data_IF_436434127252
#
_entry.id   IF_436434127252
#
_cell.length_a   1.000
_cell.length_b   1.000
_cell.length_c   1.000
_cell.angle_alpha   90.00
_cell.angle_beta   90.00
_cell.angle_gamma   90.00
#
_symmetry.space_group_name_H-M   'P 1'
#
loop_
_entity.id
_entity.type
_entity.pdbx_description
1 polymer ?
#
# COMPACT_ATOMS: atom_id res chain seq x y z
N UNK A 1 -2.11 10.12 25.03
CA UNK A 1 -0.82 8.66 24.99
C UNK A 1 0.19 8.95 24.35
N UNK A 2 1.34 8.60 25.34
CA UNK A 2 2.48 8.67 24.83
C UNK A 2 3.11 7.62 24.02
N UNK A 3 3.30 8.01 22.45
CA UNK A 3 4.16 7.00 21.97
C UNK A 3 5.27 6.53 22.26
N UNK A 4 5.28 5.40 22.25
CA UNK A 4 6.96 4.62 22.43
C UNK A 4 7.66 5.30 21.75
N UNK A 5 8.80 5.77 22.49
CA UNK A 5 9.92 6.60 21.66
C UNK A 5 10.49 5.86 20.46
N UNK A 6 10.97 6.14 19.28
CA UNK A 6 11.38 5.28 18.15
C UNK A 6 12.58 4.83 18.55
N UNK A 7 12.71 3.76 18.07
CA UNK A 7 14.79 3.04 18.33
C UNK A 7 15.20 2.76 16.63
N UNK A 8 16.72 3.42 17.16
CA UNK A 8 17.04 3.14 15.59
C UNK A 8 18.25 2.70 15.79
N UNK A 9 18.10 1.93 13.98
CA UNK A 9 18.45 0.63 14.28
C UNK A 9 19.48 0.95 12.53
N UNK A 10 20.40 0.21 12.02
CA UNK A 10 20.50 -0.28 11.04
C UNK A 10 19.33 -1.03 10.32
N UNK A 11 18.77 -1.06 8.89
CA UNK A 11 17.80 -1.63 8.12
C UNK A 11 18.15 -1.99 6.96
N UNK A 12 18.57 -3.73 6.78
CA UNK A 12 19.19 -4.00 5.36
C UNK A 12 18.13 -4.03 4.37
N UNK A 13 17.78 -4.28 3.24
CA UNK A 13 16.93 -4.82 2.85
C UNK A 13 17.67 -5.21 1.05
N UNK A 14 17.37 -6.23 0.83
CA UNK A 14 18.20 -6.70 -0.50
C UNK A 14 19.59 -5.60 -0.71
N UNK A 15 20.78 -6.32 -0.18
CA UNK A 15 21.82 -5.25 0.13
C UNK A 15 21.77 -3.67 0.30
N UNK A 16 20.74 -3.00 0.41
CA UNK A 16 20.94 -1.54 0.69
C UNK A 16 20.66 -1.76 2.06
N UNK A 17 21.67 -0.28 2.41
CA UNK A 17 21.85 -0.34 4.38
C UNK A 17 21.71 0.59 4.67
N UNK A 18 20.43 0.89 5.09
CA UNK A 18 19.53 2.39 5.56
C UNK A 18 20.11 2.47 7.43
N UNK A 19 21.10 2.82 7.11
CA UNK A 19 21.74 3.84 8.45
C UNK A 19 20.63 4.57 9.35
N UNK A 20 20.29 4.51 10.69
CA UNK A 20 20.05 5.22 11.96
C UNK A 20 18.67 4.99 10.79
N UNK A 21 18.06 4.16 10.52
CA UNK A 21 16.42 4.23 10.54
C UNK A 21 15.73 3.88 11.59
N UNK A 22 14.78 4.71 11.44
CA UNK A 22 13.82 5.05 13.16
C UNK A 22 12.92 3.67 12.83
N UNK A 23 12.52 2.86 13.90
CA UNK A 23 10.88 1.59 13.91
C UNK A 23 10.26 1.81 15.60
N UNK A 24 9.43 1.41 15.57
CA UNK A 24 8.36 1.37 16.43
C UNK A 24 8.39 0.05 16.78
N UNK A 25 9.11 -0.33 17.89
CA UNK A 25 9.23 -1.50 18.99
C UNK A 25 7.42 -1.85 19.31
N UNK A 26 6.92 -2.99 18.90
CA UNK A 26 5.20 -3.52 19.21
C UNK A 26 5.47 -4.28 20.32
N UNK A 27 4.96 -3.81 21.32
CA UNK A 27 5.22 -4.28 22.71
C UNK A 27 3.52 -5.42 22.58
N UNK A 28 2.67 -4.99 22.15
CA UNK A 28 1.55 -5.81 21.89
C UNK A 28 0.92 -5.50 20.34
N UNK A 29 0.38 -7.08 20.04
CA UNK A 29 0.38 -7.18 18.42
C UNK A 29 -1.43 -7.76 18.79
N UNK A 30 -2.24 -6.87 18.12
CA UNK A 30 -3.77 -7.47 17.74
C UNK A 30 -4.02 -7.66 16.23
N UNK A 31 -4.48 -9.03 16.07
CA UNK A 31 -4.81 -9.17 14.64
C UNK A 31 -3.98 -9.71 13.49
N UNK A 32 -2.37 -10.09 14.01
CA UNK A 32 -1.90 -10.50 13.17
C UNK A 32 -0.71 -12.00 13.48
N UNK A 33 -1.59 -12.59 14.80
CA UNK A 33 -0.98 -13.36 15.19
C UNK A 33 -0.62 -14.76 14.11
N UNK A 34 -1.60 -14.79 13.40
CA UNK A 34 -2.23 -15.64 12.51
C UNK A 34 -1.49 -15.04 10.55
N UNK A 35 -1.01 -14.41 10.77
CA UNK A 35 -0.03 -13.47 9.45
C UNK A 35 1.24 -14.58 9.32
N UNK A 36 1.69 -14.65 8.07
CA UNK A 36 2.53 -15.44 7.35
C UNK A 36 4.45 -14.36 7.64
N UNK A 37 3.72 -12.90 8.11
CA UNK A 37 4.77 -12.11 8.10
C UNK A 37 4.74 -11.72 9.62
N UNK A 38 6.13 -10.41 10.28
CA UNK A 38 6.66 -10.42 11.35
C UNK A 38 5.87 -9.03 11.76
N UNK A 39 6.24 -7.96 10.53
CA UNK A 39 5.84 -6.90 10.91
C UNK A 39 5.51 -5.65 9.52
N UNK A 40 5.25 -4.84 9.86
CA UNK A 40 5.07 -3.82 8.38
C UNK A 40 6.51 -2.85 8.33
N UNK A 41 6.45 -2.66 6.68
CA UNK A 41 7.09 -1.38 6.24
C UNK A 41 6.47 -0.33 5.57
N UNK A 42 6.21 0.63 6.55
CA UNK A 42 5.35 2.18 5.99
C UNK A 42 6.24 2.43 4.83
N UNK A 43 5.03 2.42 3.67
CA UNK A 43 6.07 2.91 2.44
C UNK A 43 5.15 4.60 2.40
N UNK A 44 4.29 4.77 3.21
CA UNK A 44 3.50 6.09 2.84
C UNK A 44 4.09 7.59 2.82
N UNK A 45 3.61 8.67 2.74
CA UNK A 45 4.49 9.76 3.16
C UNK A 45 4.32 10.33 4.66
N UNK A 46 5.30 10.70 5.14
CA UNK A 46 5.77 11.54 6.49
C UNK A 46 4.84 12.05 7.18
N UNK A 47 3.36 12.95 6.49
CA UNK A 47 2.80 13.24 6.57
C UNK A 47 1.40 12.33 7.62
N UNK A 48 1.92 10.78 7.36
CA UNK A 48 1.30 9.73 8.23
C UNK A 48 1.98 9.14 9.27
N UNK A 49 3.06 9.52 9.92
CA UNK A 49 4.07 9.39 10.58
C UNK A 49 3.52 10.14 12.49
N UNK A 50 3.23 8.93 13.31
CA UNK A 50 2.49 9.77 14.66
C UNK A 50 4.11 10.43 15.15
N UNK A 51 4.97 10.15 14.98
CA UNK A 51 6.81 10.63 15.64
C UNK A 51 7.12 11.33 14.96
N UNK A 52 6.74 11.68 13.54
CA UNK A 52 7.39 12.84 12.75
C UNK A 52 8.66 12.17 12.10
N UNK A 53 9.06 10.68 12.49
CA UNK A 53 10.82 10.58 11.83
C UNK A 53 10.62 9.90 10.28
N UNK A 54 11.44 9.94 10.10
CA UNK A 54 11.82 9.46 8.42
C UNK A 54 11.45 8.17 7.97
N UNK A 55 10.43 7.97 7.09
CA UNK A 55 10.29 7.09 6.69
C UNK A 55 11.49 6.01 6.00
N UNK A 56 11.31 4.79 5.58
CA UNK A 56 12.83 4.20 5.15
C UNK A 56 12.81 4.44 3.77
N UNK A 57 11.84 5.10 2.51
CA UNK A 57 11.68 4.86 1.51
C UNK A 57 12.74 6.90 1.40
N UNK A 58 11.93 7.57 2.45
CA UNK A 58 12.98 9.04 2.71
C UNK A 58 14.36 8.69 2.61
N UNK A 59 14.64 7.89 3.67
CA UNK A 59 16.24 7.62 3.89
C UNK A 59 16.83 7.06 3.17
N UNK A 60 16.68 6.30 2.54
CA UNK A 60 17.45 5.62 0.86
C UNK A 60 17.78 6.85 0.11
N UNK A 61 16.18 7.71 -0.29
CA UNK A 61 16.65 8.73 -1.21
C UNK A 61 17.33 9.46 -0.79
N UNK A 62 17.24 9.87 1.38
CA UNK A 62 18.31 11.39 1.32
C UNK A 62 20.00 10.75 1.23
N UNK A 63 19.89 9.05 1.76
CA UNK A 63 21.23 8.84 1.78
C UNK A 63 22.09 8.79 0.40
N UNK A 64 21.12 8.94 -0.71
CA UNK A 64 21.40 8.31 -2.68
C UNK A 64 21.94 7.19 -2.25
N UNK A 65 21.39 6.08 -2.08
CA UNK A 65 20.55 4.51 -1.99
C UNK A 65 20.17 4.08 -3.05
N UNK A 66 19.34 5.17 -3.34
CA UNK A 66 19.06 4.55 -4.59
C UNK A 66 18.94 5.67 -5.46
N UNK A 67 18.72 4.95 -7.06
CA UNK A 67 19.03 5.86 -7.94
C UNK A 67 18.49 6.64 -8.50
N UNK A 68 17.06 6.76 -8.17
CA UNK A 68 15.59 7.54 -8.27
C UNK A 68 14.56 7.54 -7.29
N UNK A 69 14.11 9.01 -6.75
CA UNK A 69 12.84 9.03 -5.97
C UNK A 69 11.82 8.64 -6.22
N UNK A 70 11.51 7.15 -6.61
CA UNK A 70 10.60 6.48 -7.31
C UNK A 70 10.58 4.76 -6.14
N UNK A 71 9.20 4.08 -6.12
CA UNK A 71 9.33 2.72 -5.59
C UNK A 71 8.37 2.35 -6.92
N UNK A 72 8.53 0.70 -6.67
CA UNK A 72 7.11 0.07 -7.91
C UNK A 72 7.01 -1.36 -7.50
N UNK A 73 6.04 -1.84 -7.60
CA UNK A 73 5.61 -3.41 -7.14
C UNK A 73 5.06 -3.65 -8.85
N UNK A 74 4.95 -5.09 -8.34
CA UNK A 74 4.58 -6.22 -9.06
C UNK A 74 3.61 -7.41 -8.01
N UNK A 75 2.83 -7.35 -8.17
CA UNK A 75 2.10 -8.59 -7.53
C UNK A 75 1.58 -9.87 -8.29
N UNK A 76 2.01 -11.22 -7.84
CA UNK A 76 1.68 -11.88 -8.89
C UNK A 76 0.22 -12.46 -8.36
N UNK A 77 -0.93 -12.67 -9.90
CA UNK A 77 -2.30 -13.02 -9.61
C UNK A 77 -2.11 -14.28 -8.91
N UNK A 78 -1.48 -15.02 -9.62
CA UNK A 78 -0.85 -16.67 -9.08
C UNK A 78 -0.60 -16.95 -8.34
N UNK A 79 -1.67 -17.40 -7.60
CA UNK A 79 -1.57 -18.36 -5.92
C UNK A 79 -0.55 -19.01 -6.37
N UNK A 80 -0.47 -20.31 -7.37
CA UNK A 80 0.91 -21.20 -7.40
C UNK A 80 1.95 -20.82 -7.75
N UNK A 81 2.45 -19.75 -8.40
CA UNK A 81 3.66 -19.18 -8.54
C UNK A 81 4.80 -19.58 -7.17
N UNK A 82 5.84 -19.97 -7.55
CA UNK A 82 7.16 -19.45 -7.02
C UNK A 82 7.78 -18.37 -6.28
N UNK A 83 6.75 -17.47 -7.24
CA UNK A 83 7.49 -15.53 -6.34
C UNK A 83 6.18 -15.27 -6.69
N UNK A 84 5.28 -14.97 -5.43
CA UNK A 84 4.58 -13.90 -4.93
C UNK A 84 4.29 -12.53 -5.64
N UNK A 85 5.54 -11.82 -6.18
CA UNK A 85 5.57 -10.27 -6.63
C UNK A 85 7.28 -10.18 -6.18
N UNK A 86 7.19 -8.48 -6.78
CA UNK A 86 8.22 -7.88 -6.58
C UNK A 86 8.23 -6.50 -6.38
N UNK A 87 8.85 -5.95 -4.75
CA UNK A 87 9.19 -4.40 -4.95
C UNK A 87 10.29 -3.93 -5.34
N UNK A 88 10.79 -2.95 -6.06
CA UNK A 88 11.95 -2.27 -6.92
C UNK A 88 11.56 -0.99 -6.07
N UNK A 89 12.81 -0.61 -5.20
CA UNK A 89 13.52 1.08 -4.99
C UNK A 89 14.26 1.57 -6.05
N UNK A 90 13.84 2.87 -6.42
CA UNK A 90 14.59 3.07 -7.24
C UNK A 90 14.41 3.20 -8.86
N UNK A 91 13.57 2.08 -8.90
CA UNK A 91 13.47 1.59 -10.75
C UNK A 91 11.77 1.02 -10.97
N UNK A 92 11.64 0.84 -11.95
CA UNK A 92 10.20 -0.06 -12.59
C UNK A 92 10.61 -1.36 -13.59
N UNK A 93 10.55 -2.46 -13.43
CA UNK A 93 10.87 -3.60 -14.59
C UNK A 93 9.86 -3.24 -15.37
N UNK A 94 10.22 -3.18 -16.46
CA UNK A 94 9.59 -3.22 -17.38
C UNK A 94 9.02 -4.19 -18.52
N UNK A 95 9.55 -5.31 -17.74
CA UNK A 95 8.57 -6.81 -17.99
C UNK A 95 7.56 -7.21 -17.77
N UNK A 96 7.07 -6.22 -16.36
CA UNK A 96 6.20 -6.92 -15.62
C UNK A 96 5.15 -6.01 -16.08
N UNK A 97 4.96 -4.59 -16.97
CA UNK A 97 3.62 -4.29 -16.99
C UNK A 97 3.36 -4.07 -19.16
N UNK A 98 2.47 -3.84 -19.62
CA UNK A 98 2.28 -3.13 -21.02
C UNK A 98 1.90 -1.89 -20.93
N UNK A 99 1.96 -1.65 -22.20
CA UNK A 99 1.46 -0.38 -22.83
C UNK A 99 2.11 1.02 -21.99
N UNK A 100 1.60 2.13 -21.60
CA UNK A 100 2.44 3.36 -21.13
C UNK A 100 2.05 3.63 -19.72
N UNK A 101 2.88 4.10 -18.46
CA UNK A 101 2.79 4.53 -16.62
C UNK A 101 1.42 5.85 -16.75
N UNK A 102 0.55 5.47 -16.14
CA UNK A 102 -0.36 6.70 -16.26
C UNK A 102 0.06 7.31 -14.76
N UNK A 103 0.57 8.33 -14.42
CA UNK A 103 0.80 9.30 -13.84
C UNK A 103 -0.41 10.67 -12.73
N UNK A 104 -0.91 10.27 -11.86
CA UNK A 104 -2.10 11.02 -11.55
C UNK A 104 -1.02 11.55 -10.54
N UNK A 105 -1.62 12.92 -9.83
CA UNK A 105 -1.52 13.91 -9.17
C UNK A 105 -1.66 13.65 -7.61
N UNK A 106 -1.14 12.55 -6.75
CA UNK A 106 -1.28 12.59 -4.96
C UNK A 106 -1.88 14.32 -4.73
N UNK A 107 -3.16 14.03 -3.86
CA UNK A 107 -3.56 15.09 -3.09
C UNK A 107 -3.40 15.63 -2.37
N UNK A 108 -3.18 14.47 -1.07
CA UNK A 108 -2.57 15.26 0.15
C UNK A 108 -1.53 13.74 0.66
N UNK A 109 -0.14 14.74 0.45
CA UNK A 109 0.99 14.26 0.77
C UNK A 109 0.86 13.50 2.76
N UNK A 110 -0.19 12.50 2.92
CA UNK A 110 -0.59 12.11 3.86
C UNK A 110 -0.75 10.65 3.50
N UNK A 111 -1.19 10.69 2.29
CA UNK A 111 -1.49 8.67 1.63
C UNK A 111 -0.71 8.72 0.48
N UNK A 112 -0.91 7.92 -0.27
CA UNK A 112 -0.73 7.58 -1.81
C UNK A 112 -2.28 8.01 -2.70
N UNK A 113 -2.84 8.74 -2.41
CA UNK A 113 -4.59 9.14 -2.41
C UNK A 113 -4.27 10.30 -3.73
N UNK A 114 -5.38 9.73 -4.41
CA UNK A 114 -5.83 10.71 -6.11
C UNK A 114 -6.73 10.46 -5.92
N UNK A 115 -7.45 11.32 -7.08
CA UNK A 115 -9.01 11.66 -7.25
C UNK A 115 -9.60 10.67 -8.59
N UNK A 116 -9.76 9.29 -8.46
CA UNK A 116 -10.61 8.79 -9.67
C UNK A 116 -11.50 9.12 -10.22
N UNK A 117 -11.63 9.48 -11.61
CA UNK A 117 -12.98 9.92 -12.10
C UNK A 117 -14.37 9.42 -11.93
N UNK A 118 -14.50 8.30 -12.23
CA UNK A 118 -15.63 7.17 -11.77
C UNK A 118 -15.20 5.75 -11.47
N UNK A 119 -16.09 5.01 -10.82
CA UNK A 119 -16.17 3.64 -10.79
C UNK A 119 -17.11 2.79 -11.62
N UNK A 120 -17.55 2.21 -12.36
CA UNK A 120 -18.73 1.46 -13.20
C UNK A 120 -18.20 -0.13 -13.05
N UNK A 121 -19.66 -0.53 -13.28
CA UNK A 121 -19.94 -2.10 -13.37
C UNK A 121 -20.61 -1.94 -14.93
N UNK A 122 -19.74 -2.49 -15.84
CA UNK A 122 -20.06 -2.40 -17.27
C UNK A 122 -20.56 -1.05 -17.76
N UNK A 123 -21.48 -0.78 -18.36
CA UNK A 123 -21.91 0.78 -18.79
C UNK A 123 -22.32 1.54 -17.34
N UNK A 124 -22.40 0.73 -16.12
CA UNK A 124 -23.38 1.92 -15.09
C UNK A 124 -22.30 2.40 -14.30
N UNK A 125 -22.25 3.61 -13.89
CA UNK A 125 -21.36 4.51 -13.07
C UNK A 125 -22.10 4.20 -11.49
N UNK A 126 -21.42 3.56 -10.56
CA UNK A 126 -21.89 3.28 -9.34
C UNK A 126 -20.99 4.62 -8.40
N UNK A 127 -20.19 5.14 -8.95
CA UNK A 127 -19.17 5.87 -8.06
C UNK A 127 -18.68 7.08 -9.56
N UNK A 128 -18.84 8.29 -8.98
CA UNK A 128 -18.16 9.33 -9.33
C UNK A 128 -17.27 10.55 -9.12
N UNK A 129 -15.56 10.24 -9.40
CA UNK A 129 -15.37 11.95 -8.49
C UNK A 129 -15.03 11.28 -7.22
N UNK A 130 -14.12 10.58 -6.88
CA UNK A 130 -13.55 9.49 -5.11
C UNK A 130 -12.19 9.97 -5.28
N UNK A 131 -12.17 10.11 -3.93
CA UNK A 131 -10.68 10.17 -3.67
C UNK A 131 -10.77 8.51 -3.64
N UNK A 132 -9.26 8.10 -3.94
CA UNK A 132 -8.52 7.07 -3.66
C UNK A 132 -7.59 6.83 -3.12
N UNK A 133 -7.19 5.50 -2.43
CA UNK A 133 -5.98 5.32 -1.99
C UNK A 133 -5.12 4.17 -2.84
N UNK A 134 -3.85 4.08 -3.36
CA UNK A 134 -3.29 2.70 -2.95
C UNK A 134 -2.46 2.10 -1.75
N UNK A 135 -3.13 1.01 -1.71
CA UNK A 135 -2.76 0.36 -0.16
C UNK A 135 -2.24 -0.81 -0.76
N UNK A 136 -0.84 -1.37 -0.92
CA UNK A 136 -0.52 -2.66 -0.53
C UNK A 136 -0.82 -3.32 0.26
N UNK A 137 -0.97 -2.95 1.58
CA UNK A 137 -1.44 -3.74 2.93
C UNK A 137 -2.88 -4.16 2.64
N UNK A 138 -3.34 -3.84 1.98
CA UNK A 138 -4.57 -4.44 2.31
C UNK A 138 -4.84 -4.80 0.85
N UNK A 139 -5.93 -7.00 0.89
CA UNK A 139 -6.15 -7.53 0.09
C UNK A 139 -7.59 -7.11 -0.80
N UNK A 140 -8.38 -6.59 0.19
CA UNK A 140 -9.55 -6.06 -0.81
C UNK A 140 -9.95 -4.91 -1.23
N UNK A 141 -10.83 -4.34 -1.94
CA UNK A 141 -10.96 -3.01 -2.88
C UNK A 141 -11.61 -3.07 -1.55
N UNK A 142 -11.90 -2.02 -1.13
CA UNK A 142 -12.95 -1.17 0.07
C UNK A 142 -13.42 0.19 -0.75
N UNK A 143 -14.78 0.42 -0.15
CA UNK A 143 -14.75 1.70 -0.55
C UNK A 143 -16.60 1.96 0.02
N UNK A 144 -16.99 3.40 -0.05
CA UNK A 144 -18.28 3.70 0.67
C UNK A 144 -19.20 2.51 0.48
N UNK A 145 -20.07 2.06 1.13
CA UNK A 145 -21.28 0.94 1.26
C UNK A 145 -22.10 1.26 0.35
N UNK A 146 -22.49 2.48 0.00
CA UNK A 146 -23.69 2.45 -1.34
C UNK A 146 -23.36 2.11 -2.55
N UNK A 147 -22.05 2.17 -2.75
CA UNK A 147 -20.92 2.16 -4.22
C UNK A 147 -20.42 0.83 -4.37
N UNK A 148 -19.97 -0.05 -2.89
CA UNK A 148 -20.19 -1.26 -2.84
C UNK A 148 -21.59 -2.41 -3.18
N UNK A 149 -22.69 -1.98 -2.76
CA UNK A 149 -23.60 -2.51 -2.38
C UNK A 149 -24.35 -2.21 -4.14
N UNK A 150 -24.03 -1.50 -4.84
CA UNK A 150 -24.85 -1.22 -6.03
C UNK A 150 -23.34 -2.11 -7.02
N UNK A 151 -22.31 -2.05 -6.57
CA UNK A 151 -21.18 -3.58 -8.00
C UNK A 151 -22.18 -4.53 -6.90
N UNK A 152 -22.05 -4.88 -6.18
CA UNK A 152 -22.33 -6.19 -5.74
C UNK A 152 -24.10 -6.50 -6.20
N UNK A 153 -24.75 -5.90 -6.26
CA UNK A 153 -25.66 -5.90 -6.62
C UNK A 153 -26.05 -5.99 -8.52
N UNK A 154 -25.30 -5.25 -8.98
CA UNK A 154 -24.72 -5.35 -10.51
C UNK A 154 -24.00 -6.67 -10.57
N UNK A 155 -23.21 -7.23 -9.54
CA UNK A 155 -22.96 -8.68 -9.89
C UNK A 155 -23.75 -9.75 -9.77
N UNK A 156 -24.52 -9.46 -9.02
CA UNK A 156 -25.25 -10.75 -8.65
C UNK A 156 -25.10 -11.37 -7.01
N UNK A 157 -23.97 -10.66 -6.37
CA UNK A 157 -23.46 -10.79 -5.05
C UNK A 157 -24.56 -11.08 -4.29
N UNK A 158 -24.25 -11.63 -3.05
CA UNK A 158 -25.29 -12.27 -1.79
C UNK A 158 -24.57 -12.06 -0.89
N UNK A 159 -24.85 -11.51 0.14
CA UNK A 159 -24.05 -11.56 1.68
C UNK A 159 -23.83 -12.86 2.21
N UNK A 160 -23.03 -13.16 2.58
CA UNK A 160 -22.87 -14.17 3.16
C UNK A 160 -22.19 -13.69 5.12
N UNK A 161 -23.01 -14.83 5.83
CA UNK A 161 -23.22 -14.38 6.90
C UNK A 161 -22.13 -15.12 7.96
N UNK A 162 -21.57 -15.64 7.10
CA UNK A 162 -20.01 -16.49 7.74
C UNK A 162 -19.29 -15.94 7.61
N UNK A 163 -19.14 -14.94 6.75
CA UNK A 163 -17.62 -14.49 6.68
C UNK A 163 -17.80 -12.80 6.93
N UNK A 164 -19.19 -12.63 6.87
CA UNK A 164 -19.63 -10.98 6.65
C UNK A 164 -19.59 -10.17 5.62
N UNK A 165 -19.18 -10.85 4.85
CA UNK A 165 -18.83 -10.54 3.28
C UNK A 165 -19.89 -10.06 2.24
N UNK A 166 -20.29 -9.71 1.16
CA UNK A 166 -21.22 -9.85 0.02
C UNK A 166 -20.18 -10.23 -1.09
#
# INVERSE_FOLDING_TARGET
>A
MEYPKPSFRLLQIDGIAVVHQAFGDCTDVYGMSSDAFDGILGLGYPGATSDGEKLVFYNMWSLSLIPQPIFSFYLNPDPTAASGGELIFGSVDSTKYTGAIVYIPVVIQMYWEFIMASVQVESTIVTSSAYAVTDTGTSLILGPTPSVAAINLALGGTYDSSSGMI
#
